data_IF_325046683552
#
_entry.id   IF_325046683552
#
_cell.length_a   1.000
_cell.length_b   1.000
_cell.length_c   1.000
_cell.angle_alpha   90.00
_cell.angle_beta   90.00
_cell.angle_gamma   90.00
#
_symmetry.space_group_name_H-M   'P 1'
#
loop_
_entity.id
_entity.type
_entity.pdbx_description
1 polymer ?
2 polymer ?
3 non-polymer ?
4 water ?
#
# COMPACT_ATOMS: atom_id res chain seq x y z
N UNK A 17 -13.46 12.36 0.93
CA UNK A 17 -14.05 11.57 -0.23
C UNK A 17 -14.08 10.05 0.07
N UNK A 18 -15.27 9.47 0.14
CA UNK A 18 -15.40 8.04 0.41
C UNK A 18 -16.69 7.36 -0.05
N UNK A 19 -16.65 6.63 -1.17
CA UNK A 19 -17.75 5.69 -1.53
C UNK A 19 -17.35 4.34 -2.19
N UNK A 20 -16.37 4.30 -3.11
CA UNK A 20 -15.92 3.02 -3.72
C UNK A 20 -14.48 2.63 -3.30
N UNK A 21 -14.16 1.34 -3.26
CA UNK A 21 -12.78 0.93 -2.99
C UNK A 21 -12.15 0.66 -4.36
N UNK A 22 -11.16 1.48 -4.74
CA UNK A 22 -10.50 1.33 -6.04
C UNK A 22 -9.22 0.52 -5.89
N UNK A 23 -8.99 -0.39 -6.85
CA UNK A 23 -7.80 -1.21 -6.88
C UNK A 23 -7.16 -1.00 -8.25
N UNK A 24 -5.89 -0.60 -8.26
CA UNK A 24 -5.22 -0.24 -9.49
C UNK A 24 -3.97 -1.13 -9.60
N UNK A 25 -3.77 -1.70 -10.80
CA UNK A 25 -2.53 -2.42 -11.10
C UNK A 25 -2.50 -3.76 -10.41
N UNK A 26 -1.30 -4.24 -10.15
CA UNK A 26 -1.15 -5.55 -9.53
C UNK A 26 -0.38 -6.48 -10.46
N UNK A 27 -0.26 -7.71 -10.01
CA UNK A 27 0.49 -8.72 -10.73
C UNK A 27 -0.21 -10.09 -10.72
N UNK A 28 -0.30 -10.68 -11.92
CA UNK A 28 -0.62 -12.07 -12.09
C UNK A 28 0.02 -12.45 -13.42
N UNK A 29 1.07 -13.25 -13.35
CA UNK A 29 1.87 -13.65 -14.55
C UNK A 29 2.66 -12.48 -15.10
N UNK A 30 2.07 -11.29 -15.14
CA UNK A 30 2.84 -10.08 -15.44
C UNK A 30 2.14 -8.92 -14.76
N UNK A 31 2.78 -7.76 -14.73
CA UNK A 31 2.14 -6.58 -14.15
C UNK A 31 0.88 -6.20 -14.91
N UNK A 32 -0.12 -5.65 -14.19
CA UNK A 32 -1.46 -5.42 -14.75
C UNK A 32 -1.80 -3.94 -14.85
N UNK A 33 -2.69 -3.59 -15.78
CA UNK A 33 -3.10 -2.19 -15.89
C UNK A 33 -4.54 -2.01 -15.37
N UNK A 34 -5.10 -3.03 -14.70
CA UNK A 34 -6.53 -2.95 -14.33
C UNK A 34 -6.78 -1.81 -13.34
N UNK A 35 -7.88 -1.10 -13.56
CA UNK A 35 -8.45 -0.24 -12.53
C UNK A 35 -9.91 -0.70 -12.34
N UNK A 36 -10.19 -1.26 -11.17
CA UNK A 36 -11.55 -1.72 -10.85
C UNK A 36 -11.98 -1.11 -9.52
N UNK A 37 -13.29 -0.92 -9.36
CA UNK A 37 -13.85 -0.30 -8.16
C UNK A 37 -14.95 -1.15 -7.53
N UNK A 38 -14.80 -1.42 -6.24
CA UNK A 38 -15.76 -2.20 -5.51
C UNK A 38 -16.68 -1.31 -4.66
N UNK A 39 -17.96 -1.66 -4.66
CA UNK A 39 -19.00 -0.88 -3.96
C UNK A 39 -19.51 -1.72 -2.81
N UNK A 40 -19.04 -1.45 -1.59
CA UNK A 40 -19.43 -2.27 -0.45
C UNK A 40 -20.94 -2.20 -0.09
N UNK A 41 -21.62 -1.13 -0.52
CA UNK A 41 -23.08 -1.00 -0.37
C UNK A 41 -23.94 -2.01 -1.17
N UNK A 42 -23.46 -2.38 -2.36
CA UNK A 42 -24.21 -3.31 -3.21
C UNK A 42 -23.45 -4.53 -3.71
N UNK A 43 -22.17 -4.64 -3.36
CA UNK A 43 -21.40 -5.85 -3.73
C UNK A 43 -20.87 -5.79 -5.17
N UNK A 44 -21.08 -4.65 -5.84
CA UNK A 44 -20.73 -4.55 -7.28
C UNK A 44 -19.26 -4.15 -7.55
N UNK A 45 -18.68 -4.74 -8.61
CA UNK A 45 -17.40 -4.30 -9.16
C UNK A 45 -17.58 -3.55 -10.50
N UNK A 46 -16.92 -2.42 -10.68
CA UNK A 46 -16.86 -1.77 -12.01
C UNK A 46 -15.45 -1.83 -12.55
N UNK A 47 -15.32 -2.18 -13.84
CA UNK A 47 -14.06 -1.97 -14.56
C UNK A 47 -14.02 -0.56 -15.11
N UNK A 48 -12.92 0.09 -14.76
CA UNK A 48 -12.68 1.46 -15.12
C UNK A 48 -11.52 1.51 -16.14
N UNK A 49 -11.16 2.72 -16.55
CA UNK A 49 -10.07 2.93 -17.51
C UNK A 49 -8.77 2.36 -17.00
N UNK A 50 -8.09 1.62 -17.87
CA UNK A 50 -6.81 1.02 -17.58
C UNK A 50 -5.76 2.09 -17.31
N UNK A 51 -4.82 1.78 -16.42
CA UNK A 51 -3.59 2.54 -16.29
C UNK A 51 -2.93 2.63 -17.65
N UNK A 52 -2.26 3.75 -17.90
CA UNK A 52 -1.51 3.90 -19.15
C UNK A 52 -0.32 2.93 -19.28
N UNK A 53 0.30 2.61 -18.15
CA UNK A 53 1.40 1.65 -18.11
C UNK A 53 1.11 0.65 -16.97
N UNK A 54 1.20 -0.66 -17.23
CA UNK A 54 0.98 -1.65 -16.15
C UNK A 54 2.02 -1.54 -15.06
N UNK A 55 1.62 -1.80 -13.83
CA UNK A 55 2.55 -1.77 -12.70
C UNK A 55 2.04 -2.61 -11.55
N UNK A 56 2.98 -3.21 -10.81
CA UNK A 56 2.62 -3.84 -9.56
C UNK A 56 3.62 -3.27 -8.53
N UNK A 57 3.34 -3.50 -7.26
CA UNK A 57 4.20 -2.95 -6.17
C UNK A 57 4.07 -1.43 -6.09
N UNK A 58 3.00 -0.88 -6.66
CA UNK A 58 2.70 0.56 -6.60
C UNK A 58 1.83 0.81 -5.34
N UNK A 59 1.59 2.06 -5.01
CA UNK A 59 0.60 2.38 -3.97
C UNK A 59 -0.43 3.32 -4.56
N UNK A 60 -1.62 3.33 -3.97
CA UNK A 60 -2.69 4.26 -4.31
C UNK A 60 -2.98 5.23 -3.14
N UNK A 61 -3.57 6.37 -3.46
CA UNK A 61 -4.08 7.27 -2.43
C UNK A 61 -5.01 8.27 -3.15
N UNK A 62 -5.72 9.07 -2.35
CA UNK A 62 -6.69 10.00 -2.91
C UNK A 62 -6.46 11.34 -2.26
N UNK A 63 -6.41 12.40 -3.06
CA UNK A 63 -6.35 13.77 -2.54
C UNK A 63 -7.32 14.63 -3.38
N UNK A 64 -8.20 15.37 -2.69
CA UNK A 64 -9.15 16.30 -3.33
C UNK A 64 -9.97 15.58 -4.36
N UNK A 65 -10.46 14.41 -4.03
CA UNK A 65 -11.26 13.62 -4.98
C UNK A 65 -10.58 13.00 -6.20
N UNK A 66 -9.25 13.09 -6.31
CA UNK A 66 -8.53 12.42 -7.39
C UNK A 66 -7.80 11.22 -6.87
N UNK A 67 -7.72 10.18 -7.69
CA UNK A 67 -7.02 8.94 -7.33
C UNK A 67 -5.61 8.99 -7.94
N UNK A 68 -4.60 8.72 -7.12
CA UNK A 68 -3.21 8.72 -7.55
C UNK A 68 -2.61 7.30 -7.44
N UNK A 69 -1.86 6.91 -8.46
CA UNK A 69 -1.17 5.67 -8.57
C UNK A 69 0.32 6.08 -8.58
N UNK A 70 1.09 5.56 -7.65
CA UNK A 70 2.44 6.07 -7.38
C UNK A 70 3.46 4.92 -7.49
N UNK A 71 4.53 5.11 -8.26
CA UNK A 71 5.63 4.14 -8.22
C UNK A 71 5.24 2.77 -8.78
N UNK A 72 5.95 1.76 -8.32
CA UNK A 72 5.74 0.42 -8.80
C UNK A 72 6.83 -0.04 -9.78
N UNK A 73 6.55 -1.14 -10.47
CA UNK A 73 7.43 -1.67 -11.48
C UNK A 73 6.53 -2.31 -12.52
N UNK A 74 6.88 -2.13 -13.80
CA UNK A 74 6.22 -2.90 -14.86
C UNK A 74 7.04 -4.17 -15.09
N UNK A 75 6.63 -5.27 -14.46
CA UNK A 75 7.25 -6.59 -14.63
C UNK A 75 6.50 -7.24 -15.79
N UNK A 76 7.07 -7.09 -17.00
CA UNK A 76 6.38 -7.36 -18.28
C UNK A 76 7.07 -8.44 -19.13
N UNK A 77 6.36 -8.96 -20.17
CA UNK A 77 6.99 -9.90 -21.11
C UNK A 77 8.30 -9.35 -21.72
N UNK A 78 8.34 -8.04 -21.97
CA UNK A 78 9.53 -7.44 -22.58
C UNK A 78 10.39 -6.61 -21.60
N UNK A 79 10.51 -7.06 -20.34
CA UNK A 79 11.38 -6.40 -19.37
C UNK A 79 10.81 -6.08 -17.99
N UNK A 80 11.68 -5.57 -17.10
CA UNK A 80 11.28 -5.06 -15.79
C UNK A 80 11.70 -3.60 -15.66
N UNK A 81 10.75 -2.68 -15.57
CA UNK A 81 11.07 -1.25 -15.48
C UNK A 81 10.50 -0.68 -14.19
N UNK A 82 11.37 -0.20 -13.30
CA UNK A 82 10.91 0.47 -12.06
C UNK A 82 10.27 1.81 -12.41
N UNK A 83 9.20 2.19 -11.70
CA UNK A 83 8.46 3.37 -12.05
C UNK A 83 8.70 4.52 -11.10
N UNK A 84 8.90 5.72 -11.66
CA UNK A 84 8.93 6.96 -10.90
C UNK A 84 7.62 7.73 -11.14
N UNK A 85 6.64 7.08 -11.78
CA UNK A 85 5.42 7.74 -12.26
C UNK A 85 4.48 8.06 -11.14
N UNK A 86 3.84 9.23 -11.30
CA UNK A 86 2.69 9.61 -10.54
C UNK A 86 1.59 9.88 -11.58
N UNK A 87 0.53 9.09 -11.50
CA UNK A 87 -0.57 9.22 -12.43
C UNK A 87 -1.83 9.50 -11.67
N UNK A 88 -2.66 10.35 -12.25
CA UNK A 88 -3.84 10.82 -11.56
C UNK A 88 -5.08 10.40 -12.34
N UNK A 89 -6.03 9.78 -11.63
CA UNK A 89 -7.30 9.33 -12.17
C UNK A 89 -8.46 10.22 -11.66
N UNK A 90 -9.25 10.71 -12.61
CA UNK A 90 -10.43 11.54 -12.29
C UNK A 90 -11.72 10.75 -12.46
N UNK A 91 -12.38 10.39 -11.35
CA UNK A 91 -13.60 9.60 -11.44
C UNK A 91 -14.71 10.31 -12.24
N UNK A 92 -14.62 11.63 -12.34
CA UNK A 92 -15.66 12.42 -13.01
C UNK A 92 -15.60 12.23 -14.52
N UNK A 93 -14.39 11.99 -15.04
CA UNK A 93 -14.15 11.79 -16.48
C UNK A 93 -13.76 10.36 -16.83
N UNK A 94 -13.51 9.53 -15.82
CA UNK A 94 -12.96 8.22 -16.04
C UNK A 94 -11.70 8.24 -16.92
N UNK A 95 -10.82 9.18 -16.65
CA UNK A 95 -9.54 9.32 -17.38
C UNK A 95 -8.33 9.46 -16.44
N UNK A 96 -7.24 8.81 -16.85
CA UNK A 96 -5.89 8.94 -16.29
C UNK A 96 -5.11 10.05 -16.98
N UNK A 97 -4.37 10.83 -16.19
CA UNK A 97 -3.50 11.88 -16.70
C UNK A 97 -2.18 11.72 -15.96
N UNK A 98 -1.07 11.80 -16.69
CA UNK A 98 0.24 11.84 -16.03
C UNK A 98 0.35 13.09 -15.17
N UNK A 99 0.90 12.92 -13.97
CA UNK A 99 1.32 14.03 -13.12
C UNK A 99 2.84 14.05 -13.04
N UNK A 100 3.42 15.01 -12.32
CA UNK A 100 4.89 15.09 -12.21
C UNK A 100 5.50 13.82 -11.63
N UNK A 101 6.63 13.40 -12.21
CA UNK A 101 7.27 12.16 -11.82
C UNK A 101 8.12 12.42 -10.58
N UNK A 102 8.27 11.38 -9.76
CA UNK A 102 9.17 11.45 -8.60
C UNK A 102 10.60 11.63 -9.08
N UNK A 103 11.50 11.94 -8.14
CA UNK A 103 12.93 12.07 -8.37
C UNK A 103 13.61 10.75 -8.80
N UNK A 104 13.00 9.62 -8.47
CA UNK A 104 13.63 8.32 -8.59
C UNK A 104 12.55 7.23 -8.74
N UNK A 105 12.84 6.13 -9.47
CA UNK A 105 11.90 5.00 -9.46
C UNK A 105 11.79 4.37 -8.08
N UNK A 106 10.60 3.94 -7.72
CA UNK A 106 10.34 3.33 -6.42
C UNK A 106 9.35 2.18 -6.56
N UNK A 107 9.87 0.97 -6.70
CA UNK A 107 9.07 -0.22 -6.69
C UNK A 107 8.86 -0.66 -5.25
N UNK A 108 7.74 -1.28 -4.97
CA UNK A 108 7.36 -1.68 -3.60
C UNK A 108 7.48 -0.52 -2.62
N UNK A 109 6.87 0.58 -3.10
CA UNK A 109 6.78 1.84 -2.40
C UNK A 109 5.68 1.78 -1.32
N UNK A 110 5.77 2.72 -0.38
CA UNK A 110 4.69 2.98 0.56
C UNK A 110 4.32 4.45 0.43
N UNK A 111 3.05 4.77 0.62
CA UNK A 111 2.61 6.16 0.43
C UNK A 111 1.71 6.58 1.59
N UNK A 112 1.78 7.86 1.99
CA UNK A 112 0.81 8.37 2.93
C UNK A 112 0.46 9.79 2.55
N UNK A 113 -0.69 10.27 3.03
CA UNK A 113 -1.15 11.64 2.73
C UNK A 113 -1.29 12.42 4.01
N UNK A 114 -0.57 13.53 4.12
CA UNK A 114 -0.76 14.40 5.26
C UNK A 114 -1.22 15.76 4.74
N UNK A 115 -2.37 16.22 5.21
CA UNK A 115 -2.84 17.58 4.87
C UNK A 115 -2.73 17.90 3.38
N UNK A 116 -3.23 16.99 2.56
CA UNK A 116 -3.33 17.18 1.11
C UNK A 116 -2.05 16.93 0.33
N UNK A 117 -0.99 16.48 1.01
CA UNK A 117 0.30 16.28 0.35
C UNK A 117 0.62 14.79 0.37
N UNK A 118 1.18 14.28 -0.72
CA UNK A 118 1.42 12.83 -0.83
C UNK A 118 2.86 12.57 -0.48
N UNK A 119 3.14 11.66 0.47
CA UNK A 119 4.49 11.27 0.79
C UNK A 119 4.81 9.91 0.18
N UNK A 120 5.92 9.85 -0.54
CA UNK A 120 6.36 8.60 -1.16
C UNK A 120 7.59 8.17 -0.41
N UNK A 121 7.58 6.92 0.01
CA UNK A 121 8.52 6.44 0.96
C UNK A 121 9.23 5.17 0.45
N UNK A 122 10.56 5.19 0.48
CA UNK A 122 11.37 4.01 0.24
C UNK A 122 11.16 3.40 -1.14
N UNK A 123 11.10 2.08 -1.19
CA UNK A 123 10.96 1.36 -2.44
C UNK A 123 12.33 1.03 -3.06
N UNK A 124 12.32 0.23 -4.11
CA UNK A 124 13.58 -0.16 -4.78
C UNK A 124 13.73 0.40 -6.19
N UNK A 125 15.01 0.46 -6.64
CA UNK A 125 15.35 0.75 -8.02
C UNK A 125 16.54 -0.17 -8.33
N UNK A 126 16.30 -1.15 -9.20
CA UNK A 126 17.35 -2.14 -9.51
C UNK A 126 17.77 -2.80 -8.22
N UNK A 127 19.05 -2.83 -7.89
CA UNK A 127 19.47 -3.52 -6.66
C UNK A 127 19.58 -2.63 -5.43
N UNK A 128 19.21 -1.36 -5.59
CA UNK A 128 19.27 -0.35 -4.55
C UNK A 128 17.95 -0.26 -3.77
N UNK A 129 18.05 -0.10 -2.46
CA UNK A 129 16.90 0.02 -1.58
C UNK A 129 16.90 1.42 -0.99
N UNK A 130 15.81 2.17 -1.22
CA UNK A 130 15.79 3.60 -0.85
C UNK A 130 15.50 3.80 0.64
N UNK A 131 16.18 4.75 1.26
CA UNK A 131 15.71 5.34 2.51
C UNK A 131 15.07 6.70 2.19
N UNK A 132 15.24 7.17 0.95
CA UNK A 132 14.71 8.50 0.64
C UNK A 132 13.19 8.56 0.67
N UNK A 133 12.69 9.79 0.81
CA UNK A 133 11.27 10.11 0.95
C UNK A 133 11.03 11.44 0.24
N UNK A 134 9.94 11.52 -0.49
CA UNK A 134 9.64 12.79 -1.15
C UNK A 134 8.17 13.10 -1.02
N UNK A 135 7.84 14.38 -1.17
CA UNK A 135 6.50 14.87 -0.89
C UNK A 135 5.95 15.64 -2.08
N UNK A 136 4.73 15.32 -2.46
CA UNK A 136 4.09 15.88 -3.62
C UNK A 136 3.05 16.93 -3.21
N UNK A 137 3.02 18.04 -3.94
CA UNK A 137 2.07 19.12 -3.72
C UNK A 137 1.10 19.14 -4.91
N UNK A 138 -0.12 18.61 -4.73
CA UNK A 138 -1.04 18.50 -5.87
C UNK A 138 -1.36 19.85 -6.53
N UNK A 139 -1.61 20.87 -5.71
CA UNK A 139 -1.87 22.23 -6.19
C UNK A 139 -0.76 22.71 -7.14
N UNK A 140 0.50 22.41 -6.83
CA UNK A 140 1.63 22.87 -7.61
C UNK A 140 2.17 21.82 -8.61
N UNK A 141 1.61 20.60 -8.61
CA UNK A 141 2.18 19.48 -9.38
C UNK A 141 3.74 19.42 -9.26
N UNK A 142 4.23 19.31 -8.03
CA UNK A 142 5.65 19.32 -7.75
C UNK A 142 6.00 18.35 -6.63
N UNK A 143 7.08 17.58 -6.84
CA UNK A 143 7.70 16.74 -5.81
C UNK A 143 8.93 17.42 -5.22
N UNK A 144 9.17 17.19 -3.93
CA UNK A 144 10.39 17.63 -3.29
C UNK A 144 10.83 16.60 -2.30
N UNK A 145 12.12 16.35 -2.22
CA UNK A 145 12.66 15.43 -1.24
C UNK A 145 12.55 16.01 0.15
N UNK A 146 12.29 15.15 1.15
CA UNK A 146 12.26 15.51 2.55
C UNK A 146 13.33 14.70 3.29
N UNK A 147 13.41 14.75 4.61
CA UNK A 147 14.37 13.89 5.35
C UNK A 147 14.16 12.40 4.99
N UNK A 148 15.25 11.67 4.73
CA UNK A 148 15.13 10.24 4.48
C UNK A 148 14.85 9.52 5.78
N UNK A 149 14.25 8.33 5.68
CA UNK A 149 14.12 7.47 6.84
C UNK A 149 15.48 7.11 7.42
N UNK A 150 15.45 6.65 8.66
CA UNK A 150 16.62 6.10 9.33
C UNK A 150 17.14 4.78 8.74
N UNK A 151 16.29 4.09 7.98
CA UNK A 151 16.51 2.72 7.50
C UNK A 151 16.08 2.67 6.04
N UNK A 152 16.81 1.93 5.20
CA UNK A 152 16.36 1.66 3.83
C UNK A 152 15.16 0.71 3.91
N UNK A 153 14.07 0.97 3.18
CA UNK A 153 12.94 0.06 3.28
C UNK A 153 12.23 -0.03 1.96
N UNK A 154 12.01 -1.27 1.54
CA UNK A 154 11.12 -1.56 0.42
C UNK A 154 10.07 -2.53 0.93
N UNK A 155 8.92 -2.60 0.27
CA UNK A 155 7.81 -3.43 0.77
C UNK A 155 7.35 -2.88 2.12
N UNK A 156 7.51 -1.58 2.27
CA UNK A 156 7.23 -0.87 3.52
C UNK A 156 5.76 -0.49 3.63
N UNK A 157 5.17 -0.66 4.81
CA UNK A 157 3.82 -0.18 5.04
C UNK A 157 3.81 1.24 5.56
N UNK A 158 2.88 2.07 5.10
CA UNK A 158 2.85 3.46 5.54
C UNK A 158 1.41 3.81 5.96
N UNK A 159 1.26 4.60 7.03
CA UNK A 159 -0.05 5.16 7.38
C UNK A 159 0.18 6.51 8.07
N UNK A 160 -0.90 7.29 8.15
CA UNK A 160 -0.86 8.64 8.71
C UNK A 160 -1.89 8.66 9.83
N UNK A 161 -1.47 9.15 11.00
CA UNK A 161 -2.39 9.28 12.11
C UNK A 161 -2.02 10.58 12.79
N UNK A 162 -3.01 11.41 13.09
CA UNK A 162 -2.77 12.65 13.81
C UNK A 162 -1.66 13.49 13.15
N UNK A 163 -1.71 13.57 11.82
CA UNK A 163 -0.72 14.31 10.99
C UNK A 163 0.74 13.94 11.26
N UNK A 164 0.98 12.66 11.56
CA UNK A 164 2.31 12.10 11.67
C UNK A 164 2.36 10.89 10.71
N UNK A 165 3.48 10.68 10.03
CA UNK A 165 3.53 9.60 9.01
C UNK A 165 4.37 8.49 9.59
N UNK A 166 3.89 7.25 9.44
CA UNK A 166 4.58 6.07 9.98
C UNK A 166 5.07 5.20 8.84
N UNK A 167 6.30 4.73 8.95
CA UNK A 167 6.86 3.73 8.02
C UNK A 167 7.13 2.47 8.82
N UNK A 168 6.54 1.38 8.37
CA UNK A 168 6.41 0.17 9.16
C UNK A 168 6.99 -1.06 8.46
N UNK A 169 7.94 -1.75 9.08
CA UNK A 169 8.45 -2.98 8.43
C UNK A 169 9.16 -2.73 7.11
N UNK A 170 9.12 -3.71 6.21
CA UNK A 170 9.87 -3.63 5.01
C UNK A 170 11.06 -4.57 4.95
N UNK A 171 11.89 -4.35 3.95
CA UNK A 171 13.09 -5.16 3.66
C UNK A 171 14.19 -4.17 3.27
N UNK A 172 15.37 -4.30 3.88
CA UNK A 172 16.44 -3.32 3.65
C UNK A 172 17.47 -3.81 2.62
N UNK A 173 17.18 -4.94 2.00
CA UNK A 173 18.08 -5.55 1.05
C UNK A 173 18.70 -6.79 1.67
N UNK A 174 18.90 -6.74 2.98
CA UNK A 174 19.46 -7.88 3.70
C UNK A 174 18.45 -8.59 4.61
N UNK A 175 17.76 -7.82 5.46
CA UNK A 175 16.82 -8.40 6.44
C UNK A 175 15.43 -7.82 6.26
N UNK A 176 14.39 -8.63 6.39
CA UNK A 176 13.04 -8.09 6.63
C UNK A 176 13.00 -7.52 8.03
N UNK A 177 12.15 -6.51 8.22
CA UNK A 177 12.22 -5.66 9.40
C UNK A 177 10.96 -5.76 10.24
N UNK A 178 11.13 -5.69 11.56
CA UNK A 178 9.99 -5.47 12.45
C UNK A 178 10.00 -4.01 12.91
N UNK A 179 11.02 -3.27 12.53
CA UNK A 179 11.18 -1.91 13.03
C UNK A 179 10.18 -0.95 12.35
N UNK A 180 9.91 0.17 13.00
CA UNK A 180 9.09 1.18 12.43
C UNK A 180 9.60 2.55 12.90
N UNK A 181 9.20 3.57 12.16
CA UNK A 181 9.62 4.91 12.48
C UNK A 181 8.53 5.89 12.13
N UNK A 182 8.62 7.08 12.73
CA UNK A 182 7.55 8.11 12.57
C UNK A 182 8.20 9.44 12.18
N UNK A 183 7.58 10.13 11.22
CA UNK A 183 8.08 11.39 10.72
C UNK A 183 7.20 12.56 11.27
N UNK A 184 7.86 13.57 11.79
CA UNK A 184 7.21 14.80 12.30
C UNK A 184 7.41 15.93 11.31
N UNK A 185 6.39 16.26 10.54
CA UNK A 185 6.65 17.19 9.47
C UNK A 185 7.22 18.53 9.90
N UNK A 186 6.80 19.04 11.06
CA UNK A 186 7.23 20.38 11.46
C UNK A 186 8.71 20.41 11.81
N UNK A 187 9.28 19.24 12.09
CA UNK A 187 10.70 19.16 12.33
C UNK A 187 11.47 18.47 11.20
N UNK A 188 10.76 18.02 10.16
CA UNK A 188 11.39 17.27 9.07
C UNK A 188 12.33 16.20 9.65
N UNK A 189 11.78 15.35 10.51
CA UNK A 189 12.57 14.49 11.36
C UNK A 189 11.90 13.15 11.53
N UNK A 190 12.67 12.07 11.35
CA UNK A 190 12.22 10.71 11.66
C UNK A 190 12.68 10.23 13.02
N UNK A 191 11.83 9.45 13.70
CA UNK A 191 12.21 8.84 14.98
C UNK A 191 11.74 7.41 15.03
N UNK A 192 12.56 6.53 15.61
CA UNK A 192 12.13 5.14 15.82
C UNK A 192 10.93 5.08 16.74
N UNK A 193 10.01 4.16 16.46
CA UNK A 193 8.99 3.79 17.44
C UNK A 193 9.21 2.31 17.85
N UNK A 194 8.40 1.81 18.78
CA UNK A 194 8.43 0.41 19.17
C UNK A 194 8.32 -0.50 17.95
N UNK A 195 9.23 -1.49 17.82
CA UNK A 195 9.12 -2.38 16.68
C UNK A 195 7.91 -3.24 16.83
N UNK A 196 7.39 -3.74 15.71
CA UNK A 196 6.36 -4.75 15.75
C UNK A 196 6.81 -6.05 16.46
N UNK A 197 5.86 -6.89 16.82
CA UNK A 197 6.21 -8.19 17.36
C UNK A 197 6.61 -9.17 16.28
N UNK A 198 6.31 -8.87 15.02
CA UNK A 198 6.62 -9.80 13.93
C UNK A 198 7.37 -9.03 12.87
N UNK A 199 8.39 -9.66 12.29
CA UNK A 199 9.05 -9.15 11.08
C UNK A 199 8.06 -9.20 9.93
N UNK A 200 7.85 -8.09 9.22
CA UNK A 200 6.94 -8.12 8.08
C UNK A 200 7.46 -7.25 6.94
N UNK A 201 7.60 -7.87 5.79
CA UNK A 201 7.75 -7.09 4.55
C UNK A 201 6.52 -7.35 3.70
N UNK A 202 6.00 -6.32 3.05
CA UNK A 202 4.86 -6.47 2.16
C UNK A 202 3.55 -6.67 2.87
N UNK A 203 3.48 -6.13 4.08
CA UNK A 203 2.27 -6.20 4.88
C UNK A 203 1.34 -5.09 4.36
N UNK A 204 0.08 -5.20 4.72
CA UNK A 204 -0.85 -4.09 4.57
C UNK A 204 -0.83 -3.28 5.84
N UNK A 205 -0.65 -1.95 5.73
CA UNK A 205 -0.58 -1.08 6.90
C UNK A 205 -1.63 0.01 6.74
N UNK A 206 -2.35 0.26 7.81
CA UNK A 206 -3.43 1.23 7.74
C UNK A 206 -3.86 1.74 9.11
N UNK A 207 -4.70 2.76 9.13
CA UNK A 207 -5.09 3.39 10.40
C UNK A 207 -6.59 3.27 10.61
N UNK A 208 -6.96 2.88 11.82
CA UNK A 208 -8.35 2.78 12.20
C UNK A 208 -8.38 3.32 13.59
N UNK A 209 -9.14 4.40 13.78
CA UNK A 209 -9.26 5.08 15.07
C UNK A 209 -7.92 5.57 15.60
N UNK A 210 -7.47 5.20 16.79
CA UNK A 210 -6.14 5.67 17.26
C UNK A 210 -5.01 4.69 16.98
N UNK A 211 -5.22 3.72 16.08
CA UNK A 211 -4.33 2.57 15.98
C UNK A 211 -3.82 2.37 14.53
N UNK A 212 -2.55 2.03 14.43
CA UNK A 212 -1.93 1.62 13.17
C UNK A 212 -1.94 0.08 13.13
N UNK A 213 -2.63 -0.47 12.15
CA UNK A 213 -2.67 -1.91 11.94
C UNK A 213 -1.61 -2.36 10.94
N UNK A 214 -1.00 -3.52 11.18
CA UNK A 214 -0.15 -4.12 10.15
C UNK A 214 -0.63 -5.54 9.97
N UNK A 215 -1.14 -5.86 8.77
CA UNK A 215 -1.83 -7.11 8.53
C UNK A 215 -0.98 -7.88 7.55
N UNK A 216 -0.74 -9.17 7.82
CA UNK A 216 -0.10 -10.06 6.79
C UNK A 216 1.33 -9.66 6.50
N UNK A 217 1.83 -9.98 5.30
CA UNK A 217 3.20 -9.70 5.00
C UNK A 217 3.96 -11.00 4.94
N UNK A 218 5.28 -10.89 4.88
CA UNK A 218 6.19 -12.03 4.76
C UNK A 218 7.30 -11.84 5.78
N UNK A 219 7.59 -12.90 6.54
CA UNK A 219 8.54 -12.79 7.65
C UNK A 219 9.91 -13.35 7.30
N UNK A 220 10.12 -13.69 6.03
CA UNK A 220 11.33 -14.42 5.61
C UNK A 220 11.16 -15.93 5.44
N UNK A 221 10.05 -16.50 5.91
CA UNK A 221 9.79 -17.95 5.87
C UNK A 221 8.37 -18.29 5.44
N UNK A 222 7.41 -17.46 5.83
CA UNK A 222 6.03 -17.70 5.46
C UNK A 222 5.29 -16.40 5.21
N UNK A 223 4.26 -16.46 4.35
CA UNK A 223 3.26 -15.40 4.27
C UNK A 223 2.45 -15.50 5.55
N UNK A 224 2.04 -14.34 6.07
CA UNK A 224 1.43 -14.23 7.42
C UNK A 224 -0.06 -13.96 7.33
N UNK A 225 -0.80 -14.48 8.30
CA UNK A 225 -2.19 -14.10 8.48
C UNK A 225 -2.38 -13.26 9.74
N UNK A 226 -1.30 -13.05 10.49
CA UNK A 226 -1.37 -12.37 11.75
C UNK A 226 -1.51 -10.85 11.51
N UNK A 227 -2.11 -10.18 12.49
CA UNK A 227 -2.44 -8.77 12.40
C UNK A 227 -2.13 -8.20 13.75
N UNK A 228 -1.36 -7.11 13.76
CA UNK A 228 -1.05 -6.42 15.01
C UNK A 228 -1.36 -4.93 14.86
N UNK A 229 -1.59 -4.26 15.98
CA UNK A 229 -1.87 -2.84 15.92
C UNK A 229 -1.12 -2.08 17.00
N UNK A 230 -0.67 -0.88 16.64
CA UNK A 230 0.08 -0.01 17.49
C UNK A 230 -0.85 1.08 18.03
N UNK A 231 -0.93 1.15 19.35
CA UNK A 231 -1.61 2.24 20.03
C UNK A 231 -0.61 3.39 20.19
N UNK A 232 -0.81 4.51 19.47
CA UNK A 232 0.19 5.58 19.57
C UNK A 232 0.34 6.08 21.01
N UNK A 233 -0.73 5.96 21.81
CA UNK A 233 -0.66 6.48 23.19
C UNK A 233 0.15 5.58 24.12
N UNK A 234 0.03 4.27 23.96
CA UNK A 234 0.72 3.32 24.83
C UNK A 234 2.03 2.90 24.26
N UNK A 235 2.24 3.21 22.98
CA UNK A 235 3.45 2.80 22.27
C UNK A 235 3.65 1.29 22.31
N UNK A 236 2.58 0.53 22.30
CA UNK A 236 2.72 -0.91 22.23
C UNK A 236 1.97 -1.50 21.03
N UNK A 237 2.44 -2.66 20.58
CA UNK A 237 1.81 -3.45 19.56
C UNK A 237 1.16 -4.66 20.18
N UNK A 238 -0.06 -4.98 19.74
CA UNK A 238 -0.89 -6.05 20.31
C UNK A 238 -1.49 -6.78 19.09
N UNK A 239 -1.50 -8.11 19.13
CA UNK A 239 -2.13 -8.89 18.05
C UNK A 239 -3.63 -8.79 18.20
N UNK A 240 -4.34 -8.78 17.09
CA UNK A 240 -5.78 -8.86 17.11
C UNK A 240 -6.13 -10.16 16.39
N UNK A 241 -7.38 -10.38 15.97
CA UNK A 241 -7.75 -11.62 15.25
C UNK A 241 -6.99 -11.74 13.91
N UNK A 242 -6.47 -12.96 13.56
CA UNK A 242 -5.75 -13.04 12.31
C UNK A 242 -6.70 -13.09 11.14
N UNK A 243 -6.20 -12.76 9.96
CA UNK A 243 -7.01 -12.91 8.76
C UNK A 243 -7.29 -14.37 8.48
N UNK A 244 -8.34 -14.64 7.71
CA UNK A 244 -8.63 -16.00 7.30
C UNK A 244 -7.55 -16.57 6.35
N UNK A 245 -7.04 -15.74 5.44
CA UNK A 245 -5.97 -16.13 4.51
C UNK A 245 -4.64 -15.49 4.90
N UNK A 246 -3.58 -16.30 4.89
CA UNK A 246 -2.22 -15.81 4.86
C UNK A 246 -2.06 -15.04 3.53
N UNK A 247 -1.46 -13.86 3.59
CA UNK A 247 -1.25 -13.07 2.36
C UNK A 247 -0.15 -12.04 2.53
N UNK A 248 0.67 -11.86 1.51
CA UNK A 248 1.61 -10.75 1.50
C UNK A 248 1.41 -10.00 0.20
N UNK A 249 2.02 -8.82 0.11
CA UNK A 249 1.74 -7.90 -1.00
C UNK A 249 0.20 -7.77 -1.23
N UNK A 250 -0.52 -7.58 -0.13
CA UNK A 250 -1.95 -7.39 -0.20
C UNK A 250 -2.19 -5.87 -0.33
N UNK A 251 -3.38 -5.51 -0.78
CA UNK A 251 -3.80 -4.13 -0.80
C UNK A 251 -4.62 -3.95 0.47
N UNK A 252 -4.65 -2.73 1.01
CA UNK A 252 -5.42 -2.51 2.22
C UNK A 252 -6.03 -1.12 2.17
N UNK A 253 -7.22 -0.99 2.76
CA UNK A 253 -7.76 0.34 2.94
C UNK A 253 -8.79 0.27 4.05
N UNK A 254 -9.28 1.45 4.48
CA UNK A 254 -10.33 1.56 5.47
C UNK A 254 -11.57 2.20 4.79
N UNK A 255 -12.75 1.69 5.15
CA UNK A 255 -13.99 2.27 4.69
C UNK A 255 -15.04 2.02 5.78
N UNK A 256 -15.65 3.12 6.21
CA UNK A 256 -16.74 3.16 7.18
C UNK A 256 -16.39 2.36 8.43
N UNK A 257 -15.21 2.65 8.95
CA UNK A 257 -14.75 2.04 10.20
C UNK A 257 -14.36 0.58 10.12
N UNK A 258 -14.14 0.07 8.90
CA UNK A 258 -13.73 -1.34 8.77
C UNK A 258 -12.50 -1.40 7.88
N UNK A 259 -11.63 -2.39 8.13
CA UNK A 259 -10.45 -2.57 7.28
C UNK A 259 -10.81 -3.53 6.19
N UNK A 260 -10.37 -3.24 4.97
CA UNK A 260 -10.49 -4.21 3.89
C UNK A 260 -9.09 -4.58 3.35
N UNK A 261 -8.82 -5.89 3.21
CA UNK A 261 -7.59 -6.40 2.63
C UNK A 261 -7.95 -7.05 1.30
N UNK A 262 -7.13 -6.78 0.28
CA UNK A 262 -7.48 -7.17 -1.11
C UNK A 262 -6.33 -7.97 -1.73
N UNK A 263 -6.61 -9.19 -2.13
CA UNK A 263 -5.62 -10.01 -2.84
C UNK A 263 -4.35 -10.30 -2.08
N UNK A 264 -3.25 -10.42 -2.82
CA UNK A 264 -2.01 -10.83 -2.24
C UNK A 264 -1.57 -12.22 -2.71
N UNK A 265 -0.44 -12.67 -2.19
CA UNK A 265 0.10 -13.96 -2.56
C UNK A 265 0.24 -14.76 -1.25
N UNK A 266 -0.25 -16.00 -1.25
CA UNK A 266 -0.19 -16.85 -0.04
C UNK A 266 0.84 -17.99 -0.09
N UNK A 267 1.81 -17.90 -0.97
CA UNK A 267 2.81 -18.93 -1.12
C UNK A 267 2.34 -20.01 -2.09
N UNK A 268 1.10 -19.90 -2.53
CA UNK A 268 0.55 -20.92 -3.45
C UNK A 268 -0.25 -20.29 -4.58
N UNK A 269 -1.09 -19.33 -4.22
CA UNK A 269 -2.09 -18.76 -5.13
C UNK A 269 -1.96 -17.24 -5.05
N UNK A 270 -2.26 -16.59 -6.18
CA UNK A 270 -2.53 -15.16 -6.19
C UNK A 270 -3.98 -15.00 -5.83
N UNK A 271 -4.22 -14.41 -4.66
CA UNK A 271 -5.56 -14.36 -4.08
C UNK A 271 -6.55 -13.44 -4.78
N UNK A 272 -7.79 -13.89 -4.91
CA UNK A 272 -8.84 -12.95 -5.28
C UNK A 272 -9.64 -12.51 -4.03
N UNK A 273 -9.36 -13.16 -2.93
CA UNK A 273 -10.07 -12.96 -1.66
C UNK A 273 -10.00 -11.49 -1.16
N UNK A 274 -11.17 -10.90 -0.87
CA UNK A 274 -11.28 -9.62 -0.14
C UNK A 274 -11.87 -9.92 1.25
N UNK A 275 -11.17 -9.53 2.33
CA UNK A 275 -11.64 -9.74 3.71
C UNK A 275 -11.85 -8.38 4.36
N UNK A 276 -12.77 -8.36 5.32
CA UNK A 276 -13.14 -7.15 6.02
C UNK A 276 -13.00 -7.43 7.54
N UNK A 277 -12.32 -6.52 8.24
CA UNK A 277 -12.15 -6.58 9.68
C UNK A 277 -13.05 -5.59 10.37
N UNK A 278 -13.82 -6.09 11.32
CA UNK A 278 -14.68 -5.27 12.15
C UNK A 278 -14.01 -5.13 13.51
N UNK A 279 -13.55 -3.92 13.87
CA UNK A 279 -12.85 -3.76 15.16
C UNK A 279 -13.75 -3.96 16.38
N UNK A 280 -15.05 -3.70 16.22
CA UNK A 280 -16.06 -3.84 17.29
C UNK A 280 -16.18 -5.29 17.77
N UNK A 281 -16.26 -6.21 16.80
CA UNK A 281 -16.30 -7.63 17.08
C UNK A 281 -14.95 -8.35 17.02
N UNK A 282 -13.88 -7.66 16.60
CA UNK A 282 -12.57 -8.31 16.43
C UNK A 282 -12.70 -9.56 15.55
N UNK A 283 -13.42 -9.43 14.44
CA UNK A 283 -13.55 -10.51 13.48
C UNK A 283 -13.26 -10.10 12.03
N UNK A 284 -12.71 -11.04 11.28
CA UNK A 284 -12.55 -10.92 9.82
C UNK A 284 -13.64 -11.72 9.09
N UNK A 285 -14.22 -11.16 8.03
CA UNK A 285 -15.14 -11.89 7.20
C UNK A 285 -14.70 -11.78 5.76
N UNK A 286 -15.05 -12.75 4.93
CA UNK A 286 -14.89 -12.62 3.48
C UNK A 286 -16.03 -11.79 2.95
N UNK A 287 -15.74 -10.76 2.16
CA UNK A 287 -16.85 -9.91 1.68
C UNK A 287 -17.11 -9.99 0.19
N UNK A 288 -16.09 -10.34 -0.56
CA UNK A 288 -16.23 -10.34 -2.02
C UNK A 288 -14.98 -10.97 -2.60
N UNK A 289 -15.00 -11.17 -3.91
CA UNK A 289 -13.81 -11.64 -4.59
C UNK A 289 -13.53 -10.58 -5.62
N UNK A 290 -12.26 -10.25 -5.79
CA UNK A 290 -11.81 -9.51 -6.96
C UNK A 290 -12.19 -10.33 -8.20
N UNK A 291 -12.25 -9.64 -9.33
CA UNK A 291 -12.58 -10.28 -10.61
C UNK A 291 -11.51 -11.30 -11.04
N UNK A 292 -10.29 -11.21 -10.50
CA UNK A 292 -9.25 -12.21 -10.73
C UNK A 292 -8.18 -12.03 -9.66
N UNK A 293 -7.48 -13.10 -9.32
CA UNK A 293 -6.47 -13.04 -8.28
C UNK A 293 -5.25 -12.27 -8.71
N UNK A 294 -4.60 -11.59 -7.75
CA UNK A 294 -3.46 -10.71 -8.08
C UNK A 294 -2.79 -10.18 -6.82
N UNK A 295 -1.51 -9.81 -6.91
CA UNK A 295 -0.80 -9.29 -5.74
C UNK A 295 -0.29 -7.88 -6.11
N UNK A 296 0.21 -7.13 -5.14
CA UNK A 296 0.91 -5.86 -5.39
C UNK A 296 0.06 -4.71 -5.92
N UNK A 297 -1.23 -4.70 -5.57
CA UNK A 297 -2.13 -3.66 -6.11
C UNK A 297 -1.94 -2.38 -5.31
N UNK A 298 -2.35 -1.26 -5.90
CA UNK A 298 -2.52 -0.01 -5.15
C UNK A 298 -4.00 0.13 -4.82
N UNK A 299 -4.35 0.59 -3.61
CA UNK A 299 -5.78 0.69 -3.24
C UNK A 299 -6.08 2.06 -2.64
N UNK A 300 -7.24 2.64 -2.95
CA UNK A 300 -7.71 3.83 -2.21
C UNK A 300 -9.23 3.97 -2.33
N UNK A 301 -9.79 4.94 -1.60
CA UNK A 301 -11.25 5.11 -1.50
C UNK A 301 -11.60 6.53 -1.95
N UNK A 302 -12.58 6.65 -2.85
CA UNK A 302 -13.11 7.96 -3.24
C UNK A 302 -14.53 7.83 -3.85
N UNK A 303 -15.06 8.96 -4.35
CA UNK A 303 -16.42 9.04 -4.94
C UNK A 303 -16.57 8.06 -6.09
N UNK A 304 -17.80 7.57 -6.29
CA UNK A 304 -18.14 6.78 -7.48
C UNK A 304 -17.89 7.58 -8.77
N UNK A 305 -17.54 6.90 -9.88
CA UNK A 305 -17.41 7.60 -11.17
C UNK A 305 -18.76 7.69 -11.94
N UNK A 306 -18.71 7.61 -13.27
CA UNK A 306 -19.92 7.65 -14.12
C UNK A 306 -20.03 6.52 -15.15
N UNK B 2 10.91 -17.60 -7.75
CA UNK B 2 9.69 -16.82 -7.32
C UNK B 2 9.97 -16.01 -6.04
N UNK B 3 9.67 -14.72 -6.07
CA UNK B 3 9.71 -13.84 -4.89
C UNK B 3 8.58 -14.28 -3.93
N UNK B 4 8.95 -14.76 -2.75
CA UNK B 4 7.96 -15.23 -1.78
C UNK B 4 7.08 -14.11 -1.13
N UNK B 5 7.52 -12.85 -1.24
CA UNK B 5 6.75 -11.70 -0.72
C UNK B 5 5.57 -11.29 -1.60
N UNK B 6 5.76 -11.31 -2.89
CA UNK B 6 4.71 -10.86 -3.78
C UNK B 6 4.35 -11.90 -4.85
N UNK B 7 5.07 -13.04 -4.87
CA UNK B 7 4.84 -14.11 -5.84
C UNK B 7 5.39 -13.89 -7.26
N UNK B 8 6.04 -12.77 -7.51
CA UNK B 8 6.52 -12.49 -8.87
C UNK B 8 7.76 -13.33 -9.26
N UNK B 9 7.88 -13.56 -10.56
CA UNK B 9 8.98 -14.35 -11.14
C UNK B 9 10.40 -13.76 -10.99
N UNK B 10 11.40 -14.59 -11.29
CA UNK B 10 12.75 -14.55 -10.71
C UNK B 10 12.93 -15.98 -10.19
#
# INVERSE_FOLDING_TARGET
MTLHKPTQAVPCRAPKVGRLIYTAGGYFRQSLSYLEAYNPSNGSWLRLADLQVPRSGLAGCVVGGLLYAVGGRNNSPDGNTDSSALDCYNPMTNQWSPCASMSVPRNRIGVGVIDGHIYAVGGSHGCIHHSSVERYEPERDEWHLVAPMLTRRIGVGVAVLNRLLYAVGGFDGTNRLNSAECYYPERNEWRMITPMNTIRSGAGVCVLHNCIYAAGGYDGQDQLNSVERYDVETETWTFVAPMRHHRSALGITVHQGKIYVLGGYDGHTFLDSVECYDPDSDTWSEVTRMTSGRSGVGVAVTMEPCRKQIDQQNCTCY
AQNEENGEQEADNEVD
#
